data_IF_893542573052
#
_entry.id   IF_893542573052
#
_cell.length_a   1.000
_cell.length_b   1.000
_cell.length_c   1.000
_cell.angle_alpha   90.00
_cell.angle_beta   90.00
_cell.angle_gamma   90.00
#
_symmetry.space_group_name_H-M   'P 1'
#
loop_
_entity.id
_entity.type
_entity.pdbx_description
1 polymer ?
#
# COMPACT_ATOMS: atom_id res chain seq x y z
N UNK A 1 51.86 -36.51 -6.59
CA UNK A 1 51.39 -35.91 -7.28
C UNK A 1 50.28 -35.36 -7.30
N UNK A 2 49.87 -34.05 -7.65
CA UNK A 2 48.62 -32.71 -6.83
C UNK A 2 47.03 -33.47 -7.35
N UNK A 3 46.10 -33.65 -6.30
CA UNK A 3 44.87 -32.89 -6.67
C UNK A 3 44.21 -32.51 -5.38
N UNK A 4 44.50 -31.97 -5.20
CA UNK A 4 43.76 -30.86 -3.50
C UNK A 4 42.40 -30.16 -4.48
N UNK A 5 41.60 -29.82 -3.49
CA UNK A 5 40.33 -29.11 -3.42
C UNK A 5 39.09 -29.66 -4.36
N UNK A 6 38.06 -29.33 -3.65
CA UNK A 6 37.27 -28.16 -2.67
C UNK A 6 36.01 -28.36 -2.53
N UNK A 7 36.18 -28.79 -1.08
CA UNK A 7 34.69 -28.69 -0.27
C UNK A 7 33.31 -27.75 -0.64
N UNK A 8 32.38 -27.87 -0.73
CA UNK A 8 31.16 -27.83 -0.78
C UNK A 8 31.06 -26.41 -0.23
N UNK A 9 30.44 -25.34 -1.66
CA UNK A 9 29.53 -23.74 -1.14
C UNK A 9 28.82 -24.23 -2.21
N UNK A 10 27.48 -24.26 -1.32
CA UNK A 10 25.90 -24.50 -1.69
C UNK A 10 25.55 -22.87 -2.05
N UNK A 11 25.50 -22.10 -3.14
CA UNK A 11 25.39 -20.99 -3.33
C UNK A 11 24.08 -20.68 -3.54
N UNK A 12 23.37 -20.46 -2.71
CA UNK A 12 22.00 -19.76 -2.23
C UNK A 12 21.65 -18.67 -3.03
N UNK A 13 21.09 -19.35 -4.21
CA UNK A 13 20.58 -18.23 -5.36
C UNK A 13 19.78 -16.89 -4.29
N UNK A 14 20.35 -15.92 -3.56
CA UNK A 14 19.30 -15.12 -2.77
C UNK A 14 18.25 -14.15 -3.81
N UNK A 15 17.00 -14.17 -3.57
CA UNK A 15 16.18 -13.88 -4.49
C UNK A 15 16.16 -12.89 -3.78
N UNK A 16 16.89 -11.44 -4.38
CA UNK A 16 16.55 -9.86 -3.77
C UNK A 16 15.15 -9.64 -3.89
N UNK A 17 14.07 -9.90 -3.30
CA UNK A 17 12.84 -9.31 -2.97
C UNK A 17 12.85 -7.83 -3.14
N UNK A 18 13.21 -6.86 -4.21
CA UNK A 18 12.64 -5.39 -4.05
C UNK A 18 11.20 -5.16 -4.21
N UNK A 19 11.35 -4.78 -2.36
CA UNK A 19 9.57 -4.20 -2.17
C UNK A 19 9.47 -3.29 -2.71
N UNK A 20 9.17 -2.70 -3.57
CA UNK A 20 8.51 -1.70 -4.34
C UNK A 20 7.66 -0.23 -3.17
N UNK A 21 7.93 -0.20 -2.11
CA UNK A 21 7.44 0.52 -1.64
C UNK A 21 6.68 2.46 -2.65
N UNK A 22 5.78 1.81 -2.97
CA UNK A 22 4.71 3.27 -3.60
C UNK A 22 4.62 4.15 -2.46
N UNK A 23 6.00 4.99 -2.62
CA UNK A 23 5.91 6.65 -1.51
C UNK A 23 5.24 7.74 -2.77
N UNK A 24 3.52 7.08 -2.52
CA UNK A 24 2.68 8.38 -3.09
C UNK A 24 2.32 9.14 -1.83
N UNK A 25 3.09 9.92 -1.04
CA UNK A 25 3.10 10.84 -0.23
C UNK A 25 2.06 12.27 -1.06
N UNK A 26 1.18 12.09 -0.89
CA UNK A 26 -0.04 13.48 -1.05
C UNK A 26 0.04 13.88 0.64
N UNK A 27 -0.01 15.66 0.47
CA UNK A 27 -0.13 15.97 2.19
C UNK A 27 -1.23 15.72 2.43
N UNK A 28 -1.30 15.38 3.69
CA UNK A 28 -3.39 14.61 4.47
C UNK A 28 -4.01 16.15 4.39
N UNK A 29 -4.81 16.26 3.55
CA UNK A 29 -5.80 17.47 4.10
C UNK A 29 -6.17 17.02 5.61
N UNK A 30 -6.92 17.67 6.33
CA UNK A 30 -7.09 17.40 7.80
C UNK A 30 -8.20 17.57 7.70
N UNK A 31 -8.58 16.25 8.15
CA UNK A 31 -10.63 16.42 8.48
C UNK A 31 -10.72 17.78 9.70
N UNK A 32 -11.84 18.18 9.70
CA UNK A 32 -12.51 19.49 10.66
C UNK A 32 -12.04 18.71 12.09
N UNK A 33 -11.85 17.10 12.38
CA UNK A 33 -11.62 16.65 13.51
C UNK A 33 -10.08 16.44 13.66
N UNK A 34 -9.31 17.05 13.41
CA UNK A 34 -7.93 16.95 13.10
C UNK A 34 -7.17 15.44 13.00
N UNK A 35 -7.73 14.59 11.97
CA UNK A 35 -7.82 13.54 11.82
C UNK A 35 -6.90 13.78 9.78
N UNK A 36 -5.70 13.27 10.00
CA UNK A 36 -4.90 13.40 8.50
C UNK A 36 -5.95 12.27 7.27
N UNK A 37 -6.71 13.07 6.85
CA UNK A 37 -7.09 12.21 5.53
C UNK A 37 -6.14 11.99 4.53
N UNK A 38 -6.45 10.48 3.73
CA UNK A 38 -5.14 10.04 2.82
C UNK A 38 -6.61 9.97 1.37
N UNK A 39 -5.97 9.82 0.16
CA UNK A 39 -6.85 9.89 -1.47
C UNK A 39 -6.14 8.94 -1.59
N UNK A 40 -7.16 7.75 -1.75
CA UNK A 40 -7.16 6.80 -2.59
C UNK A 40 -7.68 6.72 -4.10
N UNK A 41 -7.11 6.55 -5.11
CA UNK A 41 -7.50 5.91 -6.39
C UNK A 41 -7.79 4.24 -6.48
N UNK A 42 -8.86 3.86 -6.92
CA UNK A 42 -9.34 2.57 -7.10
C UNK A 42 -10.26 2.48 -8.28
N UNK A 43 -10.10 1.40 -8.70
CA UNK A 43 -11.04 0.91 -10.27
C UNK A 43 -12.76 1.51 -9.45
N UNK A 44 -13.30 2.44 -10.22
CA UNK A 44 -15.01 2.61 -9.65
C UNK A 44 -15.78 1.01 -9.92
N UNK A 45 -15.85 0.37 -11.02
CA UNK A 45 -16.07 -0.86 -10.87
C UNK A 45 -15.73 -1.83 -10.26
N UNK A 46 -14.83 -1.67 -9.30
CA UNK A 46 -14.53 -3.28 -8.48
C UNK A 46 -14.17 -1.94 -6.99
N UNK A 47 -15.62 -2.42 -6.34
CA UNK A 47 -15.70 -1.84 -4.71
C UNK A 47 -14.82 -2.51 -3.99
N UNK A 48 -14.08 -3.85 -4.09
CA UNK A 48 -13.25 -4.42 -3.21
C UNK A 48 -11.77 -3.72 -3.15
N UNK A 49 -11.42 -3.53 -4.39
CA UNK A 49 -10.03 -2.35 -4.62
C UNK A 49 -9.72 -1.22 -3.75
N UNK A 50 -11.16 -0.91 -3.84
CA UNK A 50 -11.32 0.54 -3.01
C UNK A 50 -11.10 0.56 -1.21
N UNK A 51 -11.83 -0.93 -1.02
CA UNK A 51 -11.95 -1.54 0.27
C UNK A 51 -10.44 -1.88 0.98
N UNK A 52 -9.70 -2.31 -0.02
CA UNK A 52 -8.21 -3.60 0.05
C UNK A 52 -7.31 -1.92 0.54
N UNK A 53 -6.91 -1.10 -0.48
CA UNK A 53 -6.62 0.14 -0.61
C UNK A 53 -7.16 0.90 0.68
N UNK A 54 -7.88 1.39 1.04
CA UNK A 54 -8.03 1.74 2.37
C UNK A 54 -7.71 1.56 3.84
N UNK A 55 -7.89 -0.12 3.40
CA UNK A 55 -7.29 -0.82 4.94
C UNK A 55 -5.71 -0.64 4.62
N UNK A 56 -5.59 -1.32 3.38
CA UNK A 56 -3.70 -1.35 3.46
C UNK A 56 -3.25 0.41 4.16
N UNK A 57 -3.67 1.71 3.38
CA UNK A 57 -3.28 2.89 3.92
C UNK A 57 -3.71 3.06 5.25
N UNK A 58 -4.39 2.65 5.85
CA UNK A 58 -4.71 2.44 7.46
C UNK A 58 -4.40 1.56 8.33
N UNK A 59 -3.13 0.93 7.82
CA UNK A 59 -2.28 0.06 8.60
C UNK A 59 -3.49 -1.29 9.20
N UNK A 60 -4.93 -1.86 8.11
CA UNK A 60 -5.53 -2.34 8.83
C UNK A 60 -6.44 -2.38 9.91
N UNK A 61 -6.60 -0.75 10.04
CA UNK A 61 -7.59 -0.28 11.26
C UNK A 61 -8.83 -0.06 9.74
N UNK A 62 -9.83 0.67 10.97
CA UNK A 62 -11.37 0.63 10.23
C UNK A 62 -10.53 1.93 10.00
N UNK A 63 -11.77 2.27 8.98
CA UNK A 63 -11.69 3.62 7.93
C UNK A 63 -13.35 4.69 8.00
N UNK A 64 -12.98 5.77 7.74
CA UNK A 64 -14.06 6.60 7.54
C UNK A 64 -14.12 7.12 5.80
N UNK A 65 -14.92 7.03 5.09
CA UNK A 65 -15.34 8.00 3.73
C UNK A 65 -15.85 8.81 3.80
N UNK A 66 -14.95 10.09 3.85
CA UNK A 66 -15.30 11.49 3.76
C UNK A 66 -15.84 11.50 2.46
N UNK A 67 -15.11 11.48 1.25
CA UNK A 67 -15.51 12.12 -0.07
C UNK A 67 -15.36 10.83 -0.63
N UNK A 68 -16.35 10.57 -1.67
CA UNK A 68 -15.90 10.07 -2.89
C UNK A 68 -16.74 10.09 -4.30
N UNK A 69 -15.60 10.01 -5.00
CA UNK A 69 -16.02 10.52 -6.64
C UNK A 69 -15.81 9.62 -7.70
N UNK A 70 -16.28 9.81 -8.57
CA UNK A 70 -16.13 8.33 -9.68
C UNK A 70 -16.16 9.98 -10.86
N UNK A 71 -15.03 9.15 -12.04
CA UNK A 71 -14.71 9.70 -12.59
C UNK A 71 -14.40 8.66 -13.61
N UNK A 72 -14.71 8.75 -15.30
CA UNK A 72 -14.24 7.46 -16.01
C UNK A 72 -13.95 6.26 -15.88
N UNK A 73 -14.71 5.72 -14.53
CA UNK A 73 -14.24 4.45 -14.12
C UNK A 73 -13.23 4.21 -13.05
N UNK A 74 -12.69 5.58 -12.68
CA UNK A 74 -11.90 5.40 -11.44
C UNK A 74 -12.52 6.12 -10.18
N UNK A 75 -12.65 6.09 -8.99
CA UNK A 75 -12.87 6.05 -7.89
C UNK A 75 -11.87 6.71 -7.08
N UNK A 76 -12.21 7.91 -6.95
CA UNK A 76 -11.08 9.18 -6.01
C UNK A 76 -11.84 9.01 -4.30
N UNK A 77 -11.40 8.60 -3.33
CA UNK A 77 -11.66 8.43 -2.17
C UNK A 77 -11.12 9.11 -1.39
N UNK A 78 -11.34 10.21 -0.60
CA UNK A 78 -10.73 10.40 0.57
C UNK A 78 -11.34 10.31 1.71
N UNK A 79 -10.13 9.48 2.51
CA UNK A 79 -10.69 8.26 3.69
C UNK A 79 -9.75 9.22 5.17
N UNK A 80 -10.68 8.80 6.31
CA UNK A 80 -9.73 9.19 7.75
C UNK A 80 -9.02 7.49 8.35
N UNK A 81 -8.39 7.66 8.72
CA UNK A 81 -8.34 6.19 9.51
C UNK A 81 -8.72 6.45 10.54
N UNK A 82 -9.35 5.37 11.31
CA UNK A 82 -9.73 5.31 12.62
C UNK A 82 -7.96 5.69 14.01
N UNK A 83 -8.31 6.44 14.67
CA UNK A 83 -7.15 6.52 15.96
C UNK A 83 -6.90 4.83 16.49
N UNK A 84 -6.06 4.87 17.02
CA UNK A 84 -6.05 3.54 17.90
C UNK A 84 -6.26 3.55 18.77
#
# INVERSE_FOLDING_TARGET
MKNLARTAILLSSGLLTVTLSACGTSAPLFTSDGRATQQIQCSATNSGDCDQRARTQCAQKGYDILTRDVNGGVANLVIACHPS
#
